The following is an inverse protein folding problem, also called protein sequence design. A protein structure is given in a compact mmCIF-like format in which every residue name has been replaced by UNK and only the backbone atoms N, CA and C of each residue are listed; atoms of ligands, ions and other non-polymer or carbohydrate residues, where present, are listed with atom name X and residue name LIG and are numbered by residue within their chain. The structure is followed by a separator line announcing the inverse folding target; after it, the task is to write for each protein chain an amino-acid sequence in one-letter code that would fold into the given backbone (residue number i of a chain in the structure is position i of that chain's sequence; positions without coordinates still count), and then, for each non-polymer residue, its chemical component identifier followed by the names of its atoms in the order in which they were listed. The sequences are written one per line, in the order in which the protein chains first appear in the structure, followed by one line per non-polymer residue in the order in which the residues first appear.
data_IF_578690427205
#
_entry.id   IF_578690427205
#
_cell.length_a   1.000
_cell.length_b   1.000
_cell.length_c   1.000
_cell.angle_alpha   90.00
_cell.angle_beta   90.00
_cell.angle_gamma   90.00
#
_symmetry.space_group_name_H-M   'P 1'
#
loop_
_entity.id
_entity.type
_entity.pdbx_description
1 polymer ?
#
# COMPACT_ATOMS: atom_id res chain seq x y z
N UNK A 1 -4.92 -1.99 -20.28
CA UNK A 1 -4.13 -1.61 -19.13
C UNK A 1 -4.44 -2.73 -18.34
N UNK A 2 -3.87 -2.61 -16.95
CA UNK A 2 -3.96 -4.15 -15.84
C UNK A 2 -4.99 -3.51 -15.22
N UNK A 3 -5.81 -5.10 -14.80
CA UNK A 3 -6.98 -4.86 -13.78
C UNK A 3 -6.58 -3.55 -12.48
N UNK A 4 -7.16 -2.93 -12.62
CA UNK A 4 -6.86 -2.15 -10.83
C UNK A 4 -7.69 -3.02 -9.74
N UNK A 5 -6.83 -2.93 -8.71
CA UNK A 5 -6.89 -3.30 -7.29
C UNK A 5 -7.13 -2.22 -6.30
N UNK A 6 -8.88 -2.46 -5.60
CA UNK A 6 -9.08 -1.67 -4.64
C UNK A 6 -8.60 -1.74 -3.23
N UNK A 7 -8.79 -3.37 -3.29
CA UNK A 7 -8.33 -4.36 -1.70
C UNK A 7 -9.81 -5.28 -1.38
N UNK A 8 -10.90 -5.31 -2.36
CA UNK A 8 -11.76 -6.03 -2.19
C UNK A 8 -11.52 -7.15 -3.50
N UNK A 9 -12.51 -7.84 -3.23
CA UNK A 9 -12.57 -10.03 -4.26
C UNK A 9 -11.02 -10.16 -4.62
N UNK A 10 -10.16 -10.15 -4.00
CA UNK A 10 -8.71 -10.44 -4.31
C UNK A 10 -8.72 -11.77 -5.15
N UNK A 11 -9.38 -12.64 -4.85
CA UNK A 11 -9.36 -14.13 -6.07
C UNK A 11 -9.96 -13.63 -7.35
N UNK A 12 -10.90 -12.40 -7.81
CA UNK A 12 -11.13 -12.32 -8.72
C UNK A 12 -9.87 -11.16 -9.83
N UNK A 13 -9.57 -10.59 -8.89
CA UNK A 13 -8.71 -9.74 -9.45
C UNK A 13 -7.25 -10.42 -9.65
N UNK A 14 -7.53 -11.16 -9.22
CA UNK A 14 -6.07 -12.16 -9.39
C UNK A 14 -6.10 -13.22 -10.44
N UNK A 15 -7.20 -13.98 -10.77
CA UNK A 15 -7.35 -14.38 -11.82
C UNK A 15 -7.29 -13.56 -12.95
N UNK A 16 -7.88 -11.70 -12.95
CA UNK A 16 -7.56 -11.22 -14.09
C UNK A 16 -6.47 -10.36 -14.15
N UNK A 17 -5.57 -10.53 -13.41
CA UNK A 17 -4.11 -9.86 -13.45
C UNK A 17 -3.11 -10.89 -13.93
N UNK A 18 -3.49 -12.44 -13.57
CA UNK A 18 -2.55 -13.68 -14.49
C UNK A 18 -3.59 -14.13 -15.71
N UNK A 19 -4.42 -13.47 -16.13
CA UNK A 19 -4.69 -13.88 -17.67
C UNK A 19 -4.24 -12.37 -18.88
N UNK A 20 -4.03 -11.43 -17.76
CA UNK A 20 -3.62 -10.19 -18.36
C UNK A 20 -1.83 -10.56 -18.54
N UNK A 21 -1.52 -10.77 -17.73
CA UNK A 21 0.19 -10.94 -17.62
C UNK A 21 0.59 -11.86 -18.47
N UNK A 22 -0.34 -13.30 -18.49
CA UNK A 22 0.17 -14.27 -19.49
C UNK A 22 -0.06 -13.71 -20.97
N UNK A 23 -1.50 -12.97 -21.51
CA UNK A 23 -1.65 -12.42 -22.41
C UNK A 23 -0.49 -11.55 -23.16
N UNK A 24 0.40 -10.80 -22.17
CA UNK A 24 1.19 -9.76 -22.98
C UNK A 24 2.81 -10.89 -23.03
N UNK A 25 2.86 -11.24 -22.35
CA UNK A 25 4.01 -12.45 -22.62
C UNK A 25 4.18 -13.36 -20.91
N UNK A 26 4.10 -15.07 -21.35
CA UNK A 26 3.97 -15.93 -20.79
C UNK A 26 5.02 -15.92 -19.64
N UNK A 27 6.19 -15.75 -20.41
CA UNK A 27 7.95 -15.79 -19.65
C UNK A 27 8.11 -14.89 -18.35
N UNK A 28 6.67 -13.91 -18.44
CA UNK A 28 6.61 -12.45 -17.07
C UNK A 28 6.00 -13.16 -16.08
N UNK A 29 4.91 -14.09 -16.74
CA UNK A 29 4.52 -15.22 -15.53
C UNK A 29 5.52 -15.86 -14.92
N UNK A 30 6.47 -16.31 -15.32
CA UNK A 30 7.26 -17.81 -14.86
C UNK A 30 8.10 -16.97 -13.60
N UNK A 31 8.54 -15.51 -14.33
CA UNK A 31 9.59 -14.72 -13.01
C UNK A 31 8.35 -14.15 -11.63
N UNK A 32 7.18 -14.73 -12.14
CA UNK A 32 6.16 -13.98 -11.10
C UNK A 32 6.24 -15.64 -9.89
N UNK A 33 5.83 -16.69 -10.48
CA UNK A 33 5.58 -17.93 -9.68
C UNK A 33 6.90 -18.20 -9.48
N UNK A 34 7.97 -18.28 -10.38
CA UNK A 34 8.98 -19.13 -10.04
C UNK A 34 10.23 -18.42 -9.39
N UNK A 35 10.10 -16.45 -9.42
CA UNK A 35 10.64 -15.48 -9.13
C UNK A 35 12.37 -15.31 -9.84
N UNK A 36 12.34 -14.73 -9.89
CA UNK A 36 13.73 -13.93 -11.05
C UNK A 36 15.12 -14.39 -10.80
N UNK A 37 15.32 -15.49 -12.19
CA UNK A 37 16.78 -15.88 -12.14
C UNK A 37 17.56 -14.90 -11.98
N UNK A 38 18.12 -14.02 -10.88
CA UNK A 38 18.97 -13.19 -10.42
C UNK A 38 20.50 -13.46 -11.48
N UNK A 39 21.22 -12.80 -11.85
CA UNK A 39 22.39 -12.61 -12.42
C UNK A 39 23.18 -13.01 -11.01
N UNK A 40 24.18 -14.61 -11.14
CA UNK A 40 24.88 -14.76 -10.07
C UNK A 40 26.60 -15.63 -10.21
N UNK A 41 27.26 -15.53 -9.75
CA UNK A 41 28.77 -15.50 -9.95
C UNK A 41 29.06 -16.65 -8.50
N UNK A 42 29.45 -18.03 -9.20
CA UNK A 42 30.53 -18.50 -8.26
C UNK A 42 31.59 -17.78 -7.65
N UNK A 43 32.07 -17.29 -6.17
CA UNK A 43 33.05 -16.97 -5.75
C UNK A 43 34.70 -18.00 -5.68
N UNK A 44 35.48 -17.83 -5.66
CA UNK A 44 36.51 -18.38 -5.66
C UNK A 44 36.46 -19.49 -3.98
N UNK A 45 35.83 -19.15 -3.49
CA UNK A 45 35.13 -19.72 -2.30
C UNK A 45 33.83 -20.37 -2.39
N UNK A 46 33.75 -20.75 -3.76
CA UNK A 46 32.29 -21.53 -4.16
C UNK A 46 30.98 -20.91 -3.34
N UNK A 47 30.86 -19.74 -2.72
CA UNK A 47 29.60 -18.81 -2.54
C UNK A 47 29.11 -18.69 -3.66
N UNK A 48 27.87 -18.20 -3.58
CA UNK A 48 26.94 -17.71 -4.77
C UNK A 48 26.70 -16.61 -4.81
N UNK A 49 27.63 -15.73 -5.17
CA UNK A 49 27.06 -14.26 -4.92
C UNK A 49 26.49 -13.05 -6.54
N UNK A 50 26.09 -12.48 -5.89
CA UNK A 50 25.12 -11.55 -7.03
C UNK A 50 26.11 -11.07 -8.18
N UNK A 51 25.96 -11.37 -9.68
CA UNK A 51 26.70 -11.23 -10.30
C UNK A 51 27.16 -9.03 -10.51
N UNK A 52 27.72 -8.70 -10.63
CA UNK A 52 28.20 -7.22 -10.93
C UNK A 52 27.55 -6.61 -12.01
N UNK A 53 27.05 -5.63 -12.11
CA UNK A 53 26.06 -5.21 -13.07
C UNK A 53 26.66 -4.86 -14.71
N UNK A 54 27.77 -4.55 -14.08
CA UNK A 54 28.74 -4.10 -15.64
C UNK A 54 28.90 -5.52 -16.21
N UNK A 55 28.79 -6.53 -15.67
CA UNK A 55 29.32 -8.17 -16.37
C UNK A 55 28.12 -8.70 -16.97
N UNK A 56 27.04 -8.02 -17.36
CA UNK A 56 25.69 -8.53 -17.02
C UNK A 56 25.66 -8.83 -19.23
N UNK A 57 25.69 -9.87 -19.27
CA UNK A 57 25.26 -10.04 -20.47
C UNK A 57 23.53 -9.96 -21.20
N UNK A 58 22.98 -10.26 -22.37
CA UNK A 58 21.73 -9.99 -23.13
C UNK A 58 21.16 -10.72 -22.15
N UNK A 59 21.32 -12.26 -22.18
CA UNK A 59 20.30 -13.10 -21.14
C UNK A 59 19.89 -12.53 -19.75
N UNK A 60 21.39 -11.98 -18.98
CA UNK A 60 21.21 -11.17 -17.77
C UNK A 60 20.13 -10.48 -17.54
N UNK A 61 20.26 -9.43 -18.58
CA UNK A 61 19.60 -8.20 -18.93
C UNK A 61 18.19 -8.45 -19.52
N UNK A 62 17.86 -9.26 -19.85
CA UNK A 62 16.67 -9.58 -20.36
C UNK A 62 15.53 -10.71 -19.20
N UNK A 63 16.24 -11.09 -17.90
CA UNK A 63 15.51 -11.73 -17.47
C UNK A 63 15.11 -10.26 -16.23
N UNK A 64 16.35 -9.44 -16.01
CA UNK A 64 16.18 -8.17 -15.08
C UNK A 64 15.14 -7.74 -15.78
N UNK A 65 14.73 -7.57 -16.70
CA UNK A 65 14.08 -6.81 -17.47
C UNK A 65 12.56 -6.89 -17.30
N UNK A 66 12.35 -8.54 -17.74
CA UNK A 66 10.81 -9.33 -17.68
C UNK A 66 10.82 -8.97 -15.98
N UNK A 67 11.68 -9.09 -14.83
CA UNK A 67 11.27 -8.97 -13.61
C UNK A 67 10.46 -7.33 -13.28
N UNK A 68 11.61 -6.39 -13.90
CA UNK A 68 11.05 -5.04 -13.76
C UNK A 68 10.02 -4.73 -14.44
N UNK A 69 8.89 -5.40 -15.63
CA UNK A 69 8.41 -5.28 -16.54
C UNK A 69 6.59 -5.54 -15.25
N UNK A 70 7.20 -7.24 -14.81
CA UNK A 70 6.21 -7.65 -14.14
C UNK A 70 6.16 -6.79 -12.49
N UNK A 71 7.04 -5.95 -12.31
CA UNK A 71 7.24 -5.46 -11.10
C UNK A 71 6.33 -4.11 -11.32
N UNK A 72 6.52 -3.75 -12.72
CA UNK A 72 5.97 -2.28 -12.94
C UNK A 72 3.97 -2.43 -13.56
N UNK A 73 3.50 -3.59 -13.70
CA UNK A 73 2.36 -4.46 -14.59
C UNK A 73 1.77 -4.07 -12.75
N UNK A 74 2.62 -5.04 -11.72
CA UNK A 74 1.72 -5.11 -10.51
C UNK A 74 1.69 -3.84 -9.76
N UNK A 75 2.40 -3.10 -9.76
CA UNK A 75 2.09 -1.42 -9.31
C UNK A 75 0.93 -0.76 -10.00
N UNK A 76 1.36 -1.16 -11.34
CA UNK A 76 -0.09 -0.35 -11.85
C UNK A 76 -1.39 -0.55 -11.52
N UNK A 77 -1.23 -2.23 -11.00
CA UNK A 77 -2.92 -3.03 -11.10
C UNK A 77 -3.34 -2.46 -9.00
N UNK A 78 -2.63 -1.50 -8.55
CA UNK A 78 -3.03 -1.93 -6.95
C UNK A 78 -2.94 -0.34 -6.68
N UNK A 79 -3.95 0.26 -5.42
CA UNK A 79 -4.11 1.18 -5.17
C UNK A 79 -2.45 1.92 -4.01
N UNK A 80 -2.80 3.02 -3.95
CA UNK A 80 -1.75 3.48 -3.01
C UNK A 80 -1.21 2.68 -1.73
N UNK A 81 -2.18 2.48 -0.88
CA UNK A 81 -2.31 1.43 0.16
C UNK A 81 -1.91 -0.03 0.08
N UNK A 82 -2.21 -0.66 -1.16
CA UNK A 82 -1.19 -1.41 -1.15
C UNK A 82 0.02 -1.63 -1.79
N UNK A 83 0.57 -0.59 -2.27
CA UNK A 83 1.90 -0.48 -3.02
C UNK A 83 2.89 -0.40 -1.63
N UNK A 84 2.18 0.63 -0.87
CA UNK A 84 2.86 0.70 0.77
C UNK A 84 3.55 -0.51 1.24
N UNK A 85 3.04 -2.08 1.13
CA UNK A 85 2.78 -3.16 1.70
C UNK A 85 3.81 -3.31 0.65
N UNK A 86 4.00 -3.71 -0.43
CA UNK A 86 4.82 -4.39 -1.34
C UNK A 86 6.01 -3.07 -1.64
N UNK A 87 6.53 -1.95 -1.44
CA UNK A 87 7.10 -1.11 -1.76
C UNK A 87 8.28 -1.63 -1.64
N UNK A 88 8.92 -2.01 -0.34
CA UNK A 88 9.99 -2.60 0.04
C UNK A 88 10.70 -3.97 -0.65
N UNK A 89 9.58 -4.29 -1.46
CA UNK A 89 10.06 -5.85 -2.57
C UNK A 89 11.25 -5.87 -3.76
N UNK A 90 11.66 -6.87 -3.39
CA UNK A 90 13.13 -6.54 -4.23
C UNK A 90 12.63 -7.16 -5.66
N UNK A 91 12.03 -8.32 -5.67
CA UNK A 91 11.07 -8.92 -6.84
C UNK A 91 10.12 -8.90 -7.36
N UNK A 92 9.12 -9.39 -8.45
CA UNK A 92 7.84 -9.52 -8.93
C UNK A 92 7.15 -10.63 -8.28
N UNK A 93 7.96 -11.41 -8.06
CA UNK A 93 7.81 -12.90 -7.10
C UNK A 93 7.26 -12.59 -5.75
N UNK A 94 7.65 -11.42 -4.47
CA UNK A 94 7.93 -11.22 -3.88
C UNK A 94 6.73 -10.16 -3.31
N UNK A 95 6.54 -9.30 -4.55
CA UNK A 95 5.33 -8.53 -3.76
C UNK A 95 3.78 -9.74 -4.51
N UNK A 96 4.11 -9.90 -5.25
CA UNK A 96 2.99 -11.35 -5.53
C UNK A 96 2.53 -12.44 -4.40
N UNK A 97 3.39 -12.62 -4.01
CA UNK A 97 3.46 -13.93 -2.62
C UNK A 97 3.07 -13.04 -1.53
N UNK A 98 3.38 -11.06 -1.35
CA UNK A 98 2.96 -10.71 -0.30
C UNK A 98 1.37 -10.11 -0.03
N UNK A 99 1.02 -10.15 -1.82
CA UNK A 99 -0.61 -10.14 -1.50
C UNK A 99 -1.35 -10.91 -1.49
N UNK A 100 -0.84 -12.55 -1.83
CA UNK A 100 -1.62 -13.60 -2.09
C UNK A 100 -1.73 -14.35 0.11
N UNK A 101 -0.41 -14.00 0.65
CA UNK A 101 -0.83 -13.98 1.92
C UNK A 101 -1.62 -12.68 2.66
N UNK A 102 -0.84 -11.87 2.24
CA UNK A 102 -2.06 -10.49 2.63
C UNK A 102 -3.92 -10.87 2.83
N UNK A 103 -4.28 -11.73 1.62
CA UNK A 103 -5.71 -11.54 1.24
C UNK A 103 -6.10 -12.74 1.30
N UNK A 104 -5.67 -14.05 0.58
CA UNK A 104 -5.95 -15.18 0.98
C UNK A 104 -6.10 -15.38 2.43
N UNK A 105 -5.89 -14.97 3.45
CA UNK A 105 -5.51 -15.35 5.17
C UNK A 105 -7.24 -14.42 4.91
N UNK A 106 -7.29 -13.05 4.64
CA UNK A 106 -8.29 -12.40 4.68
C UNK A 106 -9.86 -12.90 4.18
N UNK A 107 -9.54 -14.12 3.45
CA UNK A 107 -10.48 -14.45 2.54
C UNK A 107 -11.05 -15.25 3.58
N UNK A 108 -10.18 -16.08 3.96
CA UNK A 108 -10.44 -17.88 4.56
C UNK A 108 -11.15 -16.92 6.01
N UNK A 109 -10.66 -16.25 6.46
CA UNK A 109 -11.53 -15.72 7.95
C UNK A 109 -13.06 -15.06 7.67
N UNK A 110 -13.03 -14.40 6.08
CA UNK A 110 -14.19 -13.97 5.86
C UNK A 110 -15.07 -15.32 6.01
N UNK A 111 -14.65 -15.97 5.00
CA UNK A 111 -15.50 -17.42 4.67
C UNK A 111 -15.75 -18.65 5.74
N UNK A 112 -15.00 -18.28 6.41
CA UNK A 112 -14.87 -19.30 8.03
C UNK A 112 -15.91 -18.61 8.72
N UNK A 113 -15.67 -17.21 8.52
CA UNK A 113 -17.35 -16.11 9.78
C UNK A 113 -18.92 -16.92 8.74
N UNK A 114 -18.96 -16.25 7.54
CA UNK A 114 -19.95 -16.70 6.60
C UNK A 114 -20.25 -18.33 6.70
N UNK A 115 -19.24 -18.99 6.63
CA UNK A 115 -19.72 -20.45 7.12
C UNK A 115 -20.38 -21.15 8.57
N UNK A 116 -19.82 -20.17 9.36
CA UNK A 116 -20.16 -20.27 10.29
C UNK A 116 -22.06 -19.68 11.24
N UNK A 117 -22.14 -18.87 10.26
CA UNK A 117 -23.14 -17.60 10.15
C UNK A 117 -24.21 -18.96 9.48
N UNK A 118 -24.20 -19.57 8.40
CA UNK A 118 -24.57 -20.09 7.76
C UNK A 118 -25.14 -21.63 8.41
N UNK A 119 -23.95 -22.19 9.23
CA UNK A 119 -24.50 -23.54 10.04
C UNK A 119 -25.12 -22.79 10.92
N UNK A 120 -25.13 -21.71 11.73
CA UNK A 120 -26.19 -21.34 12.74
C UNK A 120 -27.55 -21.03 12.22
N UNK A 121 -27.52 -20.51 11.19
CA UNK A 121 -29.20 -20.52 10.47
C UNK A 121 -30.06 -21.73 10.03
N UNK A 122 -29.01 -22.81 9.40
CA UNK A 122 -29.18 -24.13 9.30
C UNK A 122 -29.86 -24.74 10.42
N UNK A 123 -28.88 -24.38 11.35
CA UNK A 123 -29.37 -25.19 12.78
C UNK A 123 -30.70 -24.19 13.43
N UNK A 124 -30.77 -23.31 13.52
CA UNK A 124 -32.08 -22.79 14.08
C UNK A 124 -33.30 -23.15 13.02
N UNK A 125 -33.24 -23.46 11.77
CA UNK A 125 -33.94 -23.24 10.67
C UNK A 125 -34.64 -25.44 11.23
N UNK A 126 -34.15 -25.78 11.60
CA UNK A 126 -33.77 -27.59 12.50
C UNK A 126 -34.76 -27.40 13.62
N UNK A 127 -34.36 -26.33 14.16
CA UNK A 127 -35.25 -26.24 15.31
C UNK A 127 -36.38 -25.09 16.04
N UNK A 128 -36.81 -24.87 15.03
CA UNK A 128 -37.82 -23.62 15.08
C UNK A 128 -38.84 -23.76 13.87
N UNK A 129 -40.13 -23.23 14.26
CA UNK A 129 -41.21 -22.87 13.25
C UNK A 129 -40.93 -22.14 12.47
N UNK A 130 -41.23 -21.62 11.05
CA UNK A 130 -41.07 -20.61 10.61
C UNK A 130 -41.19 -19.34 10.96
N UNK A 131 -42.42 -19.31 11.66
CA UNK A 131 -42.96 -18.29 12.92
C UNK A 131 -41.76 -17.55 13.66
N UNK A 132 -41.28 -18.95 14.47
CA UNK A 132 -40.72 -18.56 15.66
C UNK A 132 -39.07 -18.71 14.91
N UNK A 133 -38.44 -18.77 14.09
CA UNK A 133 -37.33 -18.63 13.05
C UNK A 133 -36.92 -17.28 13.24
N UNK A 134 -38.49 -16.54 12.25
CA UNK A 134 -38.24 -15.05 11.85
C UNK A 134 -38.13 -14.47 13.41
N UNK A 135 -39.02 -14.66 14.03
CA UNK A 135 -38.86 -13.88 15.65
C UNK A 135 -37.54 -14.11 16.35
N UNK A 136 -36.96 -15.03 16.17
CA UNK A 136 -35.81 -15.47 17.01
C UNK A 136 -34.32 -14.59 16.09
N UNK A 137 -34.09 -14.59 14.34
CA UNK A 137 -33.69 -13.91 13.85
C UNK A 137 -33.48 -12.05 13.50
N UNK A 138 -34.94 -12.06 13.56
CA UNK A 138 -35.40 -10.34 13.87
C UNK A 138 -34.39 -10.23 15.43
N UNK A 139 -34.82 -10.40 16.13
CA UNK A 139 -34.14 -10.06 17.91
C UNK A 139 -32.79 -10.07 17.83
N UNK A 140 -31.75 -11.53 16.88
CA UNK A 140 -30.89 -11.63 16.66
C UNK A 140 -29.98 -10.13 16.18
N UNK A 141 -30.90 -10.11 15.24
CA UNK A 141 -30.83 -8.35 14.05
C UNK A 141 -30.67 -7.60 14.41
N UNK A 142 -31.98 -7.20 15.57
CA UNK A 142 -32.19 -6.35 16.45
C UNK A 142 -30.61 -5.83 17.49
N UNK A 143 -30.61 -6.92 17.97
CA UNK A 143 -29.33 -7.25 19.03
C UNK A 143 -27.86 -6.75 18.16
N UNK A 144 -28.16 -7.44 17.33
CA UNK A 144 -26.58 -6.39 15.96
C UNK A 144 -26.42 -5.04 15.44
N UNK A 145 -27.46 -5.18 15.07
CA UNK A 145 -27.88 -3.15 14.97
C UNK A 145 -28.01 -1.86 16.01
N UNK A 146 -27.94 -2.67 17.45
CA UNK A 146 -27.72 -2.45 18.88
C UNK A 146 -26.52 -2.05 19.02
N UNK A 147 -25.54 -3.13 18.99
CA UNK A 147 -24.35 -2.79 19.00
C UNK A 147 -23.60 -2.24 17.67
N UNK A 148 -24.23 -2.18 16.99
CA UNK A 148 -23.97 -0.98 15.75
C UNK A 148 -23.86 0.49 16.49
N UNK A 149 -25.12 0.15 17.01
CA UNK A 149 -25.31 2.37 17.65
C UNK A 149 -24.41 2.49 19.05
N UNK A 150 -23.82 1.22 19.59
CA UNK A 150 -22.45 1.46 20.77
C UNK A 150 -21.27 1.88 19.80
N UNK A 151 -21.34 1.76 18.40
CA UNK A 151 -19.51 2.26 18.11
C UNK A 151 -20.31 3.57 17.19
N UNK A 152 -21.46 3.70 17.00
CA UNK A 152 -21.49 5.26 16.16
C UNK A 152 -21.74 6.10 17.22
N UNK A 153 -22.22 6.54 18.27
CA UNK A 153 -22.28 7.74 19.23
C UNK A 153 -21.10 8.00 19.65
N UNK A 154 -20.37 8.77 18.51
CA UNK A 154 -19.53 10.07 19.05
C UNK A 154 -19.77 10.89 19.37
N UNK A 155 -19.77 11.56 20.32
CA UNK A 155 -19.90 12.78 21.25
C UNK A 155 -20.15 13.89 20.05
N UNK A 156 -20.38 14.46 19.41
CA UNK A 156 -20.08 15.95 18.64
C UNK A 156 -19.45 17.00 19.53
N UNK A 157 -17.87 16.28 19.71
CA UNK A 157 -16.85 17.08 20.36
C UNK A 157 -16.74 18.31 18.71
N UNK A 158 -17.08 19.04 18.74
CA UNK A 158 -16.34 20.02 18.13
C UNK A 158 -14.39 20.22 17.84
N UNK A 159 -14.26 18.95 17.31
CA UNK A 159 -12.69 19.53 16.67
C UNK A 159 -12.20 20.74 16.86
N UNK A 160 -11.81 21.37 17.48
CA UNK A 160 -11.35 22.36 17.09
C UNK A 160 -9.73 21.87 16.67
N UNK A 161 -9.33 22.12 15.19
CA UNK A 161 -7.80 21.68 15.03
C UNK A 161 -6.95 22.76 15.77
N UNK A 162 -6.14 21.97 16.73
CA UNK A 162 -5.29 22.32 17.45
C UNK A 162 -4.28 21.41 16.81
N UNK A 163 -4.12 21.45 15.10
CA UNK A 163 -3.10 20.62 14.42
C UNK A 163 -1.84 20.45 15.05
N UNK A 164 -1.91 19.35 15.80
CA UNK A 164 -0.15 19.16 15.84
C UNK A 164 1.05 17.91 14.86
N UNK A 165 0.81 19.10 13.97
CA UNK A 165 2.16 19.22 13.24
C UNK A 165 3.08 18.80 13.85
N UNK A 166 3.94 17.32 13.77
CA UNK A 166 5.29 17.17 13.47
C UNK A 166 5.87 19.20 13.36
N UNK A 167 6.50 19.65 14.09
CA UNK A 167 7.23 20.96 14.23
C UNK A 167 8.27 20.59 13.36
N UNK A 168 8.30 20.40 11.97
CA UNK A 168 9.53 20.65 11.21
C UNK A 168 9.77 22.01 11.27
N UNK A 169 10.94 22.29 12.28
CA UNK A 169 11.44 23.92 12.05
C UNK A 169 11.37 24.23 10.93
N UNK A 170 10.54 25.16 10.62
CA UNK A 170 10.90 26.12 9.92
C UNK A 170 12.56 26.57 9.42
N UNK A 171 12.63 25.60 8.98
CA UNK A 171 14.32 26.43 8.43
C UNK A 171 14.42 27.70 7.21
N UNK A 172 14.82 28.84 7.48
CA UNK A 172 15.36 30.10 6.56
C UNK A 172 16.13 29.38 5.64
N UNK A 173 16.00 29.46 4.51
CA UNK A 173 16.88 29.40 3.27
C UNK A 173 18.27 30.01 2.80
N UNK A 174 17.69 31.31 3.74
CA UNK A 174 18.90 32.08 3.44
C UNK A 174 20.25 32.50 4.65
N UNK A 175 19.63 32.13 6.11
CA UNK A 175 20.44 31.82 7.16
C UNK A 175 20.83 30.46 7.98
N UNK A 176 19.76 29.95 7.16
CA UNK A 176 19.72 28.09 7.69
C UNK A 176 19.63 27.96 9.48
N UNK A 177 19.35 29.32 9.80
CA UNK A 177 18.53 28.88 11.40
C UNK A 177 16.74 28.42 11.29
N UNK A 178 15.91 27.99 12.60
CA UNK A 178 14.75 27.74 12.60
C UNK A 178 14.37 28.87 13.08
N UNK A 179 12.54 28.78 12.82
CA UNK A 179 11.79 29.74 13.17
C UNK A 179 11.46 31.35 12.80
N UNK A 180 11.72 30.68 11.19
CA UNK A 180 11.14 32.47 10.53
C UNK A 180 11.41 31.72 9.02
N UNK A 181 10.33 31.81 8.18
CA UNK A 181 10.50 31.88 6.93
C UNK A 181 11.84 32.40 5.95
N UNK A 182 12.04 32.54 4.66
CA UNK A 182 12.89 33.56 3.85
C UNK A 182 12.26 34.34 3.84
N UNK A 183 11.33 34.96 3.65
CA UNK A 183 10.89 36.22 3.82
C UNK A 183 11.15 37.28 4.89
N UNK A 184 10.84 36.53 6.26
CA UNK A 184 10.96 37.24 7.72
C UNK A 184 12.41 37.16 8.08
N UNK A 185 13.76 37.00 7.12
CA UNK A 185 15.03 36.91 7.72
C UNK A 185 15.35 37.81 7.83
N UNK A 186 16.03 38.28 9.56
CA UNK A 186 16.51 39.21 9.96
C UNK A 186 17.91 40.10 8.87
N UNK A 187 18.69 38.67 8.29
CA UNK A 187 19.64 38.88 7.46
C UNK A 187 19.42 39.84 6.03
N UNK A 188 18.18 39.40 5.53
CA UNK A 188 17.31 39.74 4.31
C UNK A 188 17.17 41.27 4.54
N UNK A 189 16.50 41.64 5.67
CA UNK A 189 15.89 42.94 5.98
C UNK A 189 17.25 44.22 6.10
N UNK A 190 18.32 43.33 7.14
CA UNK A 190 19.67 44.10 6.94
C UNK A 190 20.16 44.33 6.10
N UNK A 191 19.64 43.21 4.61
CA UNK A 191 20.79 43.41 3.78
C UNK A 191 19.91 44.42 2.56
N UNK A 192 18.70 44.85 2.71
CA UNK A 192 17.86 45.75 1.83
C UNK A 192 18.32 47.62 2.71
N UNK A 193 18.15 47.12 4.37
CA UNK A 193 19.00 48.26 4.71
C UNK A 193 19.59 48.96 4.56
N UNK A 194 20.79 47.90 3.87
CA UNK A 194 22.22 48.50 3.75
C UNK A 194 22.31 48.73 2.12
N UNK A 195 21.57 48.27 1.29
CA UNK A 195 21.34 48.83 -0.02
C UNK A 195 20.77 50.04 0.23
N UNK A 196 19.63 49.92 1.00
CA UNK A 196 19.12 51.83 1.21
C UNK A 196 20.30 52.73 1.32
N UNK A 197 21.04 52.50 2.47
CA UNK A 197 21.82 53.01 3.29
C UNK A 197 23.07 53.22 1.53
N UNK A 198 23.38 52.76 0.98
CA UNK A 198 24.37 52.78 -0.22
C UNK A 198 23.75 53.34 -1.14
N UNK A 199 22.07 53.43 -1.41
CA UNK A 199 21.94 54.45 -2.13
C UNK A 199 21.77 55.88 -1.94
N UNK A 200 21.42 56.03 -0.73
CA UNK A 200 21.21 57.12 -0.53
C UNK A 200 22.61 58.18 0.10
N UNK A 201 23.71 57.57 -0.10
CA UNK A 201 25.30 57.85 0.12
C UNK A 201 25.86 58.43 -1.29
N UNK A 202 25.07 57.86 -2.70
CA UNK A 202 25.21 57.81 -3.70
C UNK A 202 24.68 58.97 -4.42
N UNK A 203 24.56 60.30 -3.65
CA UNK A 203 23.72 61.44 -4.15
C UNK A 203 24.28 62.72 -3.81
#
# INVERSE_FOLDING_TARGET
EPPFFDGNNYSHWKAKLTIFIQSINYSMWDVIVDGPNFPTIRSENGDVISKPRNTYNDDDRGRIQKNTKAKHIIICAINSSEFNRVSSCTSAKEMWDRLEVTYEGRNQVKDAKISMLVTTMQSLHKTYSNSELVRKILRKFKKFLANKKKFGAKPNKKFHQKGESRKEEVICFECNKSGHYKSDCPRLKKKESMKKKKAMVAT
#
